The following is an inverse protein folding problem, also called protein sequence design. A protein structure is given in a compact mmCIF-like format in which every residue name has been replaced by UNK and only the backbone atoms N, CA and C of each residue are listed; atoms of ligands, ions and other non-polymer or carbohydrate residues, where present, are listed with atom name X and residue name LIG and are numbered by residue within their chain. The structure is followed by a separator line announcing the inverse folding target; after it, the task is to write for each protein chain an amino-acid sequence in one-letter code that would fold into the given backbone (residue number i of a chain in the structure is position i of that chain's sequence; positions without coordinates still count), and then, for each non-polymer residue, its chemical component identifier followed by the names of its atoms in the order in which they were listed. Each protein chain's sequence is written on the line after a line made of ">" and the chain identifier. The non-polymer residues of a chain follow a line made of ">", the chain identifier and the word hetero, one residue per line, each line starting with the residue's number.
data_IF_474230381582
#
_entry.id   IF_474230381582
#
_cell.length_a   1.000
_cell.length_b   1.000
_cell.length_c   1.000
_cell.angle_alpha   90.00
_cell.angle_beta   90.00
_cell.angle_gamma   90.00
#
_symmetry.space_group_name_H-M   'P 1'
#
loop_
_entity.id
_entity.type
_entity.pdbx_description
1 polymer ?
#
# COMPACT_ATOMS: atom_id res chain seq x y z
N UNK A 1 -27.84 -9.21 -17.47
CA UNK A 1 -28.82 -8.19 -18.01
C UNK A 1 -28.68 -7.89 -19.23
N UNK A 2 -27.58 -7.33 -19.80
CA UNK A 2 -27.74 -6.84 -21.37
C UNK A 2 -27.22 -7.69 -21.98
N UNK A 3 -26.00 -8.30 -21.64
CA UNK A 3 -26.00 -9.59 -22.57
C UNK A 3 -26.68 -10.56 -23.04
N UNK A 4 -27.54 -11.12 -22.24
CA UNK A 4 -28.43 -11.72 -21.85
C UNK A 4 -29.58 -11.43 -23.25
N UNK A 5 -30.16 -9.95 -22.91
CA UNK A 5 -31.02 -9.34 -23.80
C UNK A 5 -30.39 -9.30 -24.75
N UNK A 6 -28.93 -9.01 -25.57
CA UNK A 6 -28.55 -9.12 -26.76
C UNK A 6 -28.53 -10.58 -27.42
N UNK A 7 -28.28 -11.32 -26.67
CA UNK A 7 -28.02 -13.23 -27.11
C UNK A 7 -29.51 -13.34 -27.25
N UNK A 8 -30.65 -12.95 -26.65
CA UNK A 8 -32.12 -13.41 -26.39
C UNK A 8 -32.33 -13.01 -28.18
N UNK A 9 -31.91 -11.78 -28.55
CA UNK A 9 -32.61 -10.62 -29.35
C UNK A 9 -32.11 -11.38 -30.84
N UNK A 10 -30.38 -11.94 -30.76
CA UNK A 10 -30.54 -12.27 -31.78
C UNK A 10 -30.38 -14.09 -32.11
N UNK A 11 -30.74 -14.66 -31.00
CA UNK A 11 -31.02 -16.00 -30.58
C UNK A 11 -32.55 -16.04 -31.61
N UNK A 12 -33.74 -15.41 -30.99
CA UNK A 12 -34.53 -15.22 -31.46
C UNK A 12 -34.72 -15.06 -32.80
N UNK A 13 -33.99 -14.25 -33.38
CA UNK A 13 -34.04 -14.02 -35.20
C UNK A 13 -33.46 -15.51 -35.57
N UNK A 14 -32.46 -15.97 -35.23
CA UNK A 14 -32.04 -17.04 -35.76
C UNK A 14 -32.68 -18.23 -35.79
N UNK A 15 -33.78 -18.13 -34.74
CA UNK A 15 -34.67 -18.91 -34.60
C UNK A 15 -36.11 -19.21 -35.56
N UNK A 16 -35.87 -17.84 -36.11
CA UNK A 16 -36.86 -17.19 -37.17
C UNK A 16 -36.55 -17.34 -38.22
N UNK A 17 -34.96 -18.02 -38.31
CA UNK A 17 -34.73 -17.69 -39.96
C UNK A 17 -34.67 -19.77 -40.55
N UNK A 18 -34.55 -19.29 -41.64
CA UNK A 18 -34.74 -20.91 -42.63
C UNK A 18 -33.53 -21.24 -42.92
N UNK A 19 -32.39 -20.77 -42.59
CA UNK A 19 -30.93 -21.20 -42.58
C UNK A 19 -30.84 -22.66 -42.61
N UNK A 20 -30.16 -23.17 -43.65
CA UNK A 20 -29.78 -24.69 -42.83
C UNK A 20 -28.69 -25.13 -42.42
N UNK A 21 -27.92 -24.11 -41.59
CA UNK A 21 -27.37 -23.99 -40.27
C UNK A 21 -27.21 -23.36 -39.33
N UNK A 22 -29.10 -23.19 -39.01
CA UNK A 22 -29.68 -22.41 -38.30
C UNK A 22 -28.93 -23.23 -37.07
N UNK A 23 -28.81 -24.56 -36.73
CA UNK A 23 -28.13 -25.02 -35.18
C UNK A 23 -27.10 -25.28 -34.56
N UNK A 24 -26.29 -25.00 -36.01
CA UNK A 24 -24.60 -24.48 -35.63
C UNK A 24 -24.46 -23.15 -34.95
N UNK A 25 -25.47 -22.14 -35.66
CA UNK A 25 -25.38 -21.12 -35.54
C UNK A 25 -25.73 -20.43 -33.91
N UNK A 26 -26.80 -21.09 -34.07
CA UNK A 26 -27.39 -21.23 -32.03
C UNK A 26 -26.26 -21.78 -31.43
N UNK A 27 -25.79 -22.80 -31.25
CA UNK A 27 -25.06 -23.18 -30.49
C UNK A 27 -23.35 -22.44 -30.46
N UNK A 28 -23.08 -22.01 -31.91
CA UNK A 28 -22.04 -20.64 -31.52
C UNK A 28 -22.59 -19.74 -31.25
N UNK A 29 -23.31 -19.40 -31.02
CA UNK A 29 -24.07 -17.84 -30.21
C UNK A 29 -23.83 -18.15 -29.02
N UNK A 30 -24.37 -19.40 -28.46
CA UNK A 30 -24.21 -20.18 -27.12
C UNK A 30 -22.76 -19.63 -26.46
N UNK A 31 -22.38 -20.77 -27.06
CA UNK A 31 -20.81 -20.62 -26.47
C UNK A 31 -20.00 -19.31 -26.62
N UNK A 32 -20.32 -18.57 -27.95
CA UNK A 32 -19.91 -16.62 -27.50
C UNK A 32 -20.75 -15.58 -26.23
N UNK A 33 -21.32 -16.28 -25.85
CA UNK A 33 -22.31 -15.70 -25.17
C UNK A 33 -21.87 -16.22 -23.34
N UNK A 34 -21.65 -17.58 -23.04
CA UNK A 34 -21.29 -18.13 -22.20
C UNK A 34 -20.09 -17.58 -22.03
N UNK A 35 -19.00 -17.79 -22.80
CA UNK A 35 -17.95 -17.30 -22.92
C UNK A 35 -17.27 -16.02 -22.85
N UNK A 36 -18.13 -14.86 -22.90
CA UNK A 36 -18.38 -13.80 -23.04
C UNK A 36 -19.07 -13.50 -21.35
N UNK A 37 -19.66 -14.08 -20.88
CA UNK A 37 -20.25 -13.92 -19.18
C UNK A 37 -18.78 -14.50 -18.48
N UNK A 38 -18.46 -15.82 -18.41
CA UNK A 38 -16.93 -16.07 -18.47
C UNK A 38 -16.11 -15.02 -18.00
N UNK A 39 -15.91 -14.22 -19.22
CA UNK A 39 -14.49 -13.25 -19.07
C UNK A 39 -14.70 -11.79 -18.04
N UNK A 40 -16.71 -11.46 -18.20
CA UNK A 40 -16.84 -10.20 -17.65
C UNK A 40 -16.87 -10.70 -16.05
N UNK A 41 -17.45 -12.03 -15.70
CA UNK A 41 -16.91 -12.27 -14.45
C UNK A 41 -15.56 -12.59 -13.68
N UNK A 42 -14.53 -12.63 -14.69
CA UNK A 42 -12.78 -13.02 -14.39
C UNK A 42 -12.74 -11.56 -14.29
N UNK A 43 -12.71 -10.76 -15.05
CA UNK A 43 -12.44 -8.71 -14.87
C UNK A 43 -13.50 -8.73 -13.71
N UNK A 44 -14.30 -8.87 -13.34
CA UNK A 44 -14.85 -7.88 -11.88
C UNK A 44 -13.84 -8.70 -11.07
N UNK A 45 -13.76 -10.15 -10.49
CA UNK A 45 -12.76 -10.39 -9.59
C UNK A 45 -11.36 -9.93 -9.63
N UNK A 46 -10.94 -9.63 -10.97
CA UNK A 46 -9.93 -9.41 -10.96
C UNK A 46 -9.71 -7.66 -10.52
N UNK A 47 -10.83 -7.04 -10.88
CA UNK A 47 -10.83 -5.37 -10.66
C UNK A 47 -11.07 -5.68 -8.92
N UNK A 48 -11.73 -6.46 -8.73
CA UNK A 48 -11.83 -6.27 -7.30
C UNK A 48 -11.00 -6.34 -5.82
N UNK A 49 -9.83 -7.28 -6.63
CA UNK A 49 -8.76 -7.89 -6.05
C UNK A 49 -7.57 -6.57 -6.20
N UNK A 50 -7.74 -5.86 -6.94
CA UNK A 50 -7.08 -4.82 -7.72
C UNK A 50 -7.33 -3.59 -6.61
N UNK A 51 -8.89 -3.32 -6.55
CA UNK A 51 -8.91 -2.18 -5.24
C UNK A 51 -9.33 -2.79 -3.65
N UNK A 52 -7.97 -3.66 -3.54
CA UNK A 52 -7.47 -3.78 -1.66
C UNK A 52 -6.39 -2.86 -1.77
N UNK A 53 -5.72 -2.96 -2.76
CA UNK A 53 -4.73 -2.53 -2.76
C UNK A 53 -3.54 -3.52 -2.13
N UNK A 54 -2.36 -3.52 -2.39
CA UNK A 54 -1.34 -4.27 -1.98
C UNK A 54 -0.09 -3.75 -1.63
N UNK A 55 1.03 -4.02 -1.11
CA UNK A 55 2.44 -4.01 -1.65
C UNK A 55 3.23 -3.34 -2.75
N UNK A 56 2.75 -4.38 -3.60
CA UNK A 56 3.35 -3.96 -5.71
C UNK A 56 2.22 -4.22 -6.27
N UNK A 57 1.66 -3.76 -7.32
CA UNK A 57 1.43 -3.81 -8.25
C UNK A 57 2.04 -3.89 -9.36
N UNK A 58 2.19 -5.26 -10.49
CA UNK A 58 2.33 -5.65 -11.62
C UNK A 58 1.99 -5.16 -12.85
N UNK A 59 3.24 -4.74 -13.41
CA UNK A 59 2.82 -4.30 -15.07
C UNK A 59 1.80 -5.25 -15.92
N UNK A 60 1.76 -6.18 -15.64
CA UNK A 60 1.06 -7.24 -16.58
C UNK A 60 -0.62 -6.96 -15.69
N UNK A 61 -0.40 -6.62 -14.55
CA UNK A 61 -1.81 -5.96 -13.51
C UNK A 61 -2.20 -5.32 -13.86
N UNK A 62 -1.11 -3.85 -14.08
CA UNK A 62 -2.29 -2.74 -14.86
C UNK A 62 -2.26 -2.80 -16.00
N UNK A 63 -1.67 -3.45 -16.76
CA UNK A 63 -1.77 -3.79 -18.40
C UNK A 63 -3.66 -4.15 -18.59
N UNK A 64 -3.51 -5.27 -17.75
CA UNK A 64 -5.23 -5.83 -17.76
C UNK A 64 -5.91 -4.74 -17.22
N UNK A 65 -5.83 -4.11 -16.42
CA UNK A 65 -6.72 -3.18 -15.48
C UNK A 65 -7.01 -1.99 -17.03
N UNK A 66 -5.97 -1.78 -17.60
CA UNK A 66 -6.22 -0.48 -19.05
C UNK A 66 -7.01 -1.40 -20.18
N UNK A 67 -6.73 -2.41 -20.03
CA UNK A 67 -7.66 -3.71 -21.24
C UNK A 67 -8.71 -3.61 -21.14
N UNK A 68 -9.04 -3.89 -19.28
CA UNK A 68 -10.88 -4.09 -18.99
C UNK A 68 -11.37 -2.49 -19.23
N UNK A 69 -10.67 -1.76 -19.20
CA UNK A 69 -11.41 -0.34 -19.06
C UNK A 69 -11.65 0.46 -20.60
N UNK A 70 -10.87 -0.12 -21.38
CA UNK A 70 -10.97 -0.05 -23.04
C UNK A 70 -12.30 -0.63 -23.69
N UNK A 71 -13.08 -1.40 -22.77
CA UNK A 71 -13.98 -2.24 -23.54
C UNK A 71 -15.30 -0.87 -22.98
N UNK A 72 -15.76 -1.06 -23.94
CA UNK A 72 -17.17 -0.15 -24.14
C UNK A 72 -18.60 -0.84 -23.65
N UNK A 73 -19.12 -0.19 -22.87
CA UNK A 73 -20.82 -0.67 -22.83
C UNK A 73 -21.53 0.52 -22.93
N UNK A 74 -22.44 0.35 -23.92
CA UNK A 74 -23.64 0.83 -24.67
C UNK A 74 -24.84 0.66 -23.37
N UNK A 75 -24.86 2.08 -23.21
CA UNK A 75 -26.43 2.19 -22.39
C UNK A 75 -27.11 3.16 -23.39
N UNK A 76 -28.03 2.73 -24.04
CA UNK A 76 -28.91 3.30 -25.06
C UNK A 76 -28.37 3.66 -26.45
N UNK A 77 -28.39 5.17 -26.29
CA UNK A 77 -27.82 5.57 -27.67
C UNK A 77 -26.33 5.94 -26.82
N UNK A 78 -25.94 6.19 -25.70
CA UNK A 78 -24.59 6.37 -25.60
C UNK A 78 -23.91 5.02 -25.23
N UNK A 79 -22.49 5.54 -25.53
CA UNK A 79 -21.50 4.57 -25.47
C UNK A 79 -20.80 4.75 -23.89
N UNK A 80 -20.33 4.26 -22.80
CA UNK A 80 -19.49 4.33 -22.12
C UNK A 80 -18.29 3.77 -22.02
N UNK A 81 -17.10 3.63 -21.13
CA UNK A 81 -16.29 2.93 -21.21
C UNK A 81 -16.23 2.08 -19.90
N UNK A 82 -16.01 1.06 -19.56
CA UNK A 82 -16.02 -0.13 -18.40
C UNK A 82 -15.92 0.61 -17.01
N UNK A 83 -14.72 1.09 -17.47
CA UNK A 83 -13.76 1.97 -16.26
C UNK A 83 -13.58 3.69 -16.60
N UNK A 84 -14.02 4.20 -15.55
CA UNK A 84 -13.85 5.99 -16.55
C UNK A 84 -12.04 5.97 -15.95
N UNK A 85 -11.46 6.85 -16.64
CA UNK A 85 -10.00 7.36 -15.99
C UNK A 85 -9.43 7.59 -14.86
N UNK A 86 -10.69 8.07 -14.29
CA UNK A 86 -10.20 8.40 -12.62
C UNK A 86 -10.22 6.73 -12.08
N UNK A 87 -11.46 5.90 -12.34
CA UNK A 87 -11.37 4.68 -11.77
C UNK A 87 -9.78 3.82 -12.41
N UNK A 88 -9.81 4.01 -13.39
CA UNK A 88 -8.24 3.33 -13.85
C UNK A 88 -7.07 4.15 -13.32
N UNK A 89 -6.66 5.01 -12.87
CA UNK A 89 -5.59 5.82 -11.82
C UNK A 89 -5.19 5.10 -10.57
N UNK A 90 -6.68 5.05 -10.08
CA UNK A 90 -6.74 4.69 -8.38
C UNK A 90 -6.57 3.15 -8.42
N UNK A 91 -6.91 1.68 -9.67
CA UNK A 91 -6.51 1.01 -9.83
C UNK A 91 -5.44 0.33 -9.96
N UNK A 92 -4.63 1.52 -10.98
CA UNK A 92 -3.21 1.17 -11.27
C UNK A 92 -1.88 1.54 -10.44
N UNK A 93 -2.40 2.12 -8.98
CA UNK A 93 -1.45 2.57 -8.11
C UNK A 93 -0.64 1.36 -7.74
N UNK A 94 1.01 1.42 -7.77
CA UNK A 94 1.87 0.57 -7.86
C UNK A 94 2.29 0.41 -6.42
N UNK A 95 2.25 0.96 -5.24
CA UNK A 95 2.63 0.72 -3.51
C UNK A 95 1.60 1.00 -3.10
N UNK A 96 1.18 -0.02 -1.88
CA UNK A 96 -0.22 0.48 -1.39
C UNK A 96 -1.48 1.12 -1.75
N UNK A 97 -2.11 2.48 -1.45
CA UNK A 97 -3.60 2.48 -1.73
C UNK A 97 -3.97 4.08 -1.83
N UNK A 98 -2.53 4.77 -1.85
CA UNK A 98 -2.65 6.29 -2.03
C UNK A 98 -2.40 6.64 -3.06
N UNK A 99 -2.93 7.63 -4.17
CA UNK A 99 -2.47 8.35 -5.20
C UNK A 99 -1.50 9.31 -4.73
N UNK A 100 -0.60 10.19 -5.46
CA UNK A 100 0.31 10.69 -5.67
C UNK A 100 -0.12 11.76 -4.85
N UNK A 101 -1.56 12.74 -5.37
CA UNK A 101 -1.85 13.57 -4.42
C UNK A 101 -3.08 13.48 -3.16
N UNK A 102 -3.10 12.54 -2.79
CA UNK A 102 -3.83 12.07 -1.55
C UNK A 102 -1.86 11.46 -0.97
N UNK A 103 -1.14 11.05 -1.51
CA UNK A 103 0.19 10.88 -0.12
C UNK A 103 1.25 12.51 -0.05
N UNK A 104 0.98 13.32 -0.95
CA UNK A 104 1.29 14.49 -0.55
C UNK A 104 0.64 15.57 0.78
N UNK A 105 -1.12 15.04 0.35
CA UNK A 105 -1.88 15.42 1.71
C UNK A 105 -1.49 15.02 2.97
N UNK A 106 -1.70 13.62 2.71
CA UNK A 106 -1.01 13.16 4.10
C UNK A 106 0.25 13.48 4.87
N UNK A 107 1.53 13.66 3.43
CA UNK A 107 2.44 14.34 3.82
C UNK A 107 2.78 15.77 4.77
N UNK A 108 1.69 16.51 4.12
CA UNK A 108 1.08 17.81 4.40
C UNK A 108 0.98 18.06 6.32
N UNK A 109 0.88 16.82 6.96
CA UNK A 109 0.67 16.94 8.66
C UNK A 109 1.96 17.36 9.16
N UNK A 110 3.22 17.54 8.48
CA UNK A 110 4.99 17.37 9.20
C UNK A 110 4.77 18.97 8.82
N UNK A 111 4.19 19.50 7.78
CA UNK A 111 4.65 21.08 7.60
C UNK A 111 3.66 21.48 8.00
N UNK A 112 2.19 21.18 8.57
CA UNK A 112 1.43 22.02 9.41
C UNK A 112 2.06 21.57 10.79
N UNK A 113 2.50 20.62 11.22
CA UNK A 113 3.24 20.64 12.82
C UNK A 113 4.68 21.23 13.03
N UNK A 114 5.32 21.54 11.71
CA UNK A 114 6.13 22.42 11.73
C UNK A 114 5.98 23.90 11.79
N UNK A 115 4.87 24.23 11.03
CA UNK A 115 4.32 25.89 11.39
C UNK A 115 3.66 25.97 12.74
N UNK A 116 3.01 25.31 12.91
CA UNK A 116 2.27 25.39 14.74
C UNK A 116 3.04 25.57 15.30
N UNK A 117 4.47 24.56 15.48
CA UNK A 117 5.36 24.24 16.87
C UNK A 117 6.16 25.66 16.69
N UNK A 118 6.64 26.03 15.67
CA UNK A 118 7.76 27.35 15.15
C UNK A 118 6.70 28.69 15.77
N UNK A 119 5.11 28.79 15.98
CA UNK A 119 4.75 29.38 16.78
C UNK A 119 4.78 29.45 18.51
N UNK A 120 5.00 28.56 18.82
CA UNK A 120 5.15 27.98 20.47
C UNK A 120 6.48 29.28 20.98
N UNK A 121 6.50 30.20 21.92
CA UNK A 121 7.29 30.70 22.84
C UNK A 121 8.63 29.39 23.54
N UNK A 122 9.22 28.80 23.00
CA UNK A 122 9.71 27.49 23.31
C UNK A 122 11.03 28.49 24.31
N UNK A 123 10.91 27.85 25.72
CA UNK A 123 12.01 27.99 26.36
C UNK A 123 13.31 26.98 25.94
N UNK A 124 14.06 27.74 26.38
CA UNK A 124 16.17 27.83 25.62
C UNK A 124 16.05 26.12 25.55
N UNK A 125 15.45 25.45 26.61
CA UNK A 125 15.79 23.90 26.48
C UNK A 125 14.82 23.30 25.24
N UNK A 126 14.04 23.47 25.24
CA UNK A 126 13.41 23.07 23.88
C UNK A 126 12.71 23.63 22.66
N UNK A 127 14.06 24.20 22.26
CA UNK A 127 14.06 25.18 20.87
C UNK A 127 14.21 24.52 19.47
N UNK A 128 15.21 23.49 19.73
CA UNK A 128 14.66 22.17 19.05
C UNK A 128 13.94 21.92 18.53
N UNK A 129 12.60 21.24 19.53
CA UNK A 129 11.71 20.33 19.26
C UNK A 129 10.72 20.61 17.98
N UNK A 130 10.81 21.54 17.41
CA UNK A 130 10.09 22.36 16.32
C UNK A 130 11.29 21.52 14.99
N UNK A 131 12.53 21.22 15.02
CA UNK A 131 13.29 20.60 13.98
C UNK A 131 13.09 19.04 14.20
N UNK A 132 13.43 18.46 15.67
CA UNK A 132 13.25 17.22 16.22
C UNK A 132 11.35 16.43 15.22
N UNK A 133 10.35 17.41 15.55
CA UNK A 133 9.20 16.79 14.53
C UNK A 133 9.23 17.36 13.88
N UNK A 134 9.82 18.37 13.12
CA UNK A 134 9.89 18.71 11.62
C UNK A 134 10.59 17.35 10.47
N UNK A 135 11.86 16.97 11.26
CA UNK A 135 12.45 16.07 10.67
C UNK A 135 12.84 14.50 10.81
N UNK A 136 11.37 13.91 11.51
CA UNK A 136 11.59 12.33 11.88
C UNK A 136 10.88 11.73 10.65
N UNK A 137 10.24 12.35 9.71
CA UNK A 137 9.96 11.93 7.97
C UNK A 137 11.07 12.19 6.98
N UNK A 138 12.15 12.48 7.23
CA UNK A 138 12.89 12.90 6.57
C UNK A 138 14.04 11.70 6.74
N UNK A 139 15.11 11.30 5.36
CA UNK A 139 15.29 10.19 4.94
C UNK A 139 17.09 10.35 4.67
N UNK A 140 18.48 9.81 5.31
CA UNK A 140 19.37 9.68 5.28
C UNK A 140 19.68 10.81 3.58
N UNK A 141 19.38 9.52 2.96
CA UNK A 141 18.88 9.93 1.38
C UNK A 141 19.43 11.12 1.02
N UNK A 142 17.90 11.67 1.78
CA UNK A 142 17.66 12.89 1.08
C UNK A 142 16.19 13.14 0.46
N UNK A 143 15.60 11.80 0.05
CA UNK A 143 14.29 11.71 -0.44
C UNK A 143 13.21 11.12 0.49
N UNK A 144 13.23 12.36 1.49
CA UNK A 144 12.39 12.20 2.74
C UNK A 144 11.93 13.33 2.21
N UNK A 145 10.55 13.67 3.76
CA UNK A 145 10.11 14.62 3.38
C UNK A 145 9.95 15.88 4.79
N UNK A 146 9.79 16.83 4.59
CA UNK A 146 9.10 18.18 3.71
C UNK A 146 10.36 18.44 3.29
N UNK A 147 11.47 18.51 3.41
CA UNK A 147 12.59 19.77 2.91
C UNK A 147 13.45 18.77 2.61
N UNK A 148 13.52 17.70 2.29
CA UNK A 148 14.67 16.89 1.48
C UNK A 148 15.97 16.58 2.11
N UNK A 149 15.91 16.91 3.66
CA UNK A 149 16.84 16.76 4.05
C UNK A 149 17.97 15.28 4.27
N UNK A 150 19.49 15.63 4.24
CA UNK A 150 20.24 14.47 3.90
C UNK A 150 20.68 14.14 5.88
N UNK A 151 21.88 13.35 5.86
CA UNK A 151 22.42 12.79 6.55
C UNK A 151 23.03 14.09 7.63
N UNK A 152 23.49 14.92 6.71
CA UNK A 152 24.59 16.05 7.84
C UNK A 152 23.63 17.00 8.07
N UNK A 153 22.25 16.86 7.54
CA UNK A 153 21.64 18.39 7.91
C UNK A 153 20.48 17.89 9.06
N UNK A 154 20.37 16.47 9.13
CA UNK A 154 19.51 15.88 10.12
C UNK A 154 20.49 15.56 11.80
N UNK A 155 20.11 15.93 12.85
CA UNK A 155 20.48 15.80 13.75
C UNK A 155 19.86 14.58 14.55
N UNK A 156 21.18 13.99 15.39
CA UNK A 156 20.97 12.65 16.12
C UNK A 156 19.81 12.49 16.80
N UNK A 157 18.92 13.46 17.33
CA UNK A 157 17.92 13.34 17.96
C UNK A 157 16.59 13.32 16.72
N UNK A 158 16.66 13.94 15.49
CA UNK A 158 15.98 13.93 14.64
C UNK A 158 15.75 12.15 13.97
N UNK A 159 16.84 11.65 13.53
CA UNK A 159 17.07 10.36 13.37
C UNK A 159 16.53 9.60 14.57
N UNK A 160 16.74 9.55 15.56
CA UNK A 160 16.24 8.64 16.73
C UNK A 160 14.52 8.72 16.75
N UNK A 161 14.25 10.25 16.44
CA UNK A 161 12.97 10.07 16.40
C UNK A 161 12.65 9.42 14.95
N UNK A 162 12.76 9.41 14.09
CA UNK A 162 12.49 8.61 13.06
C UNK A 162 12.34 6.97 13.29
N UNK A 163 13.75 6.81 13.60
CA UNK A 163 13.52 4.65 13.80
C UNK A 163 12.13 4.97 14.59
N UNK A 164 12.09 5.61 16.13
CA UNK A 164 11.27 5.08 17.17
C UNK A 164 9.85 5.01 16.39
N UNK A 165 9.15 6.19 15.16
CA UNK A 165 7.79 6.62 14.61
C UNK A 165 8.18 5.56 13.95
N UNK A 166 9.00 4.82 13.12
CA UNK A 166 8.88 3.93 12.09
C UNK A 166 8.36 2.79 12.95
N UNK A 167 9.21 1.92 14.28
CA UNK A 167 9.20 1.23 14.58
C UNK A 167 7.77 0.85 15.41
N UNK A 168 7.33 2.35 16.20
CA UNK A 168 5.62 2.08 16.54
C UNK A 168 5.03 1.72 15.83
N UNK A 169 5.04 2.63 14.38
CA UNK A 169 3.92 2.27 13.08
C UNK A 169 4.30 1.02 12.86
N UNK A 170 5.07 -0.12 12.49
CA UNK A 170 5.51 -0.87 12.25
C UNK A 170 4.78 -1.71 13.25
N UNK A 171 4.85 -1.89 14.22
CA UNK A 171 4.76 -2.78 15.68
C UNK A 171 3.44 -2.56 16.34
N UNK A 172 2.48 -0.75 15.76
CA UNK A 172 0.78 -0.68 16.41
C UNK A 172 0.22 -1.93 16.33
N UNK A 173 -0.55 -2.29 17.38
CA UNK A 173 -1.66 -3.59 17.32
C UNK A 173 -3.52 -2.89 17.41
N UNK A 174 -3.33 -1.68 16.98
CA UNK A 174 -4.74 -1.31 17.33
C UNK A 174 -5.55 -0.43 16.06
N UNK A 175 -4.85 -0.56 15.01
CA UNK A 175 -4.77 -0.13 13.69
C UNK A 175 -5.84 -1.13 12.90
N UNK A 176 -7.32 -0.50 12.82
CA UNK A 176 -8.45 -1.14 12.69
C UNK A 176 -8.19 -2.06 11.03
N UNK A 177 -7.40 -1.59 10.31
CA UNK A 177 -7.32 -2.56 9.53
C UNK A 177 -5.81 -3.42 8.99
N UNK A 178 -5.06 -3.46 9.80
CA UNK A 178 -3.77 -3.99 9.59
C UNK A 178 -3.58 -4.64 11.24
N UNK A 179 -2.85 -5.72 10.96
CA UNK A 179 -2.64 -6.80 12.20
C UNK A 179 -1.32 -6.04 12.90
N UNK A 180 -1.08 -5.83 14.02
CA UNK A 180 0.15 -5.53 14.15
C UNK A 180 1.17 -6.17 13.98
N UNK A 181 2.33 -5.76 12.84
CA UNK A 181 3.55 -7.35 12.63
C UNK A 181 4.53 -7.62 13.67
N UNK A 182 5.19 -8.51 13.41
CA UNK A 182 5.79 -9.68 14.18
C UNK A 182 7.01 -8.73 14.34
N UNK A 183 7.75 -8.80 15.70
CA UNK A 183 8.93 -7.82 16.14
C UNK A 183 9.98 -8.22 15.01
N UNK A 184 9.99 -9.61 14.66
CA UNK A 184 10.89 -10.32 13.35
C UNK A 184 10.78 -9.39 12.37
N UNK A 185 9.75 -9.24 11.72
CA UNK A 185 9.57 -8.67 10.82
C UNK A 185 9.75 -7.11 10.86
N UNK A 186 9.52 -6.34 12.08
CA UNK A 186 9.90 -4.68 11.93
C UNK A 186 11.31 -5.27 12.12
N UNK A 187 12.36 -5.60 12.20
CA UNK A 187 13.30 -5.59 12.38
C UNK A 187 14.00 -5.94 10.97
N UNK A 188 13.24 -6.43 10.32
CA UNK A 188 13.83 -6.67 9.20
C UNK A 188 13.52 -5.74 8.14
N UNK A 189 12.51 -4.76 8.26
CA UNK A 189 11.83 -3.56 7.86
C UNK A 189 13.03 -2.06 8.24
N UNK A 190 13.38 -2.47 9.10
CA UNK A 190 14.64 -1.60 9.81
C UNK A 190 16.07 -1.89 9.07
N UNK A 191 16.38 -2.80 9.01
CA UNK A 191 17.31 -3.46 8.69
C UNK A 191 17.71 -3.38 6.94
N UNK A 192 16.40 -3.38 5.95
CA UNK A 192 16.59 -3.07 4.99
C UNK A 192 16.11 -1.21 4.99
N UNK A 193 15.50 -0.87 5.51
CA UNK A 193 15.61 0.99 5.66
C UNK A 193 17.05 1.22 5.57
N UNK A 194 18.17 0.36 6.76
CA UNK A 194 19.32 0.44 7.15
C UNK A 194 20.12 0.66 5.42
N UNK A 195 20.04 -0.34 4.67
CA UNK A 195 20.73 -0.49 3.37
C UNK A 195 20.30 0.40 2.18
N UNK A 196 19.53 0.56 2.68
CA UNK A 196 18.73 1.67 1.22
C UNK A 196 19.00 3.03 2.23
N UNK A 197 19.86 3.30 3.06
CA UNK A 197 20.52 4.48 3.64
C UNK A 197 19.19 5.46 3.99
N UNK A 198 18.10 4.72 4.30
CA UNK A 198 16.86 5.69 4.77
C UNK A 198 17.15 6.26 6.31
N UNK A 199 17.20 5.10 7.19
CA UNK A 199 17.58 5.57 8.65
C UNK A 199 18.66 5.03 9.00
N UNK A 200 19.14 5.53 9.93
CA UNK A 200 20.70 5.67 10.78
C UNK A 200 20.49 4.13 11.06
N UNK A 201 22.21 3.94 10.75
CA UNK A 201 22.59 2.17 11.12
C UNK A 201 22.86 2.55 12.78
N UNK A 202 23.83 3.28 12.94
CA UNK A 202 24.09 3.11 14.48
C UNK A 202 23.27 3.51 15.69
N UNK A 203 22.04 4.26 15.30
CA UNK A 203 20.68 4.33 15.99
C UNK A 203 20.27 3.15 16.05
N UNK A 204 19.96 2.18 15.09
CA UNK A 204 19.14 0.99 14.96
C UNK A 204 19.77 -0.10 15.66
N UNK A 205 21.64 0.16 15.41
CA UNK A 205 22.37 -0.84 16.04
C UNK A 205 22.00 -0.55 17.59
N UNK A 206 22.22 0.45 18.43
CA UNK A 206 21.82 0.82 19.60
C UNK A 206 20.85 -0.08 19.73
N UNK A 207 19.34 0.30 19.32
CA UNK A 207 18.46 -0.06 19.88
C UNK A 207 17.93 -1.15 19.94
N UNK A 208 18.90 -2.13 18.90
CA UNK A 208 18.88 -3.96 18.75
C UNK A 208 19.41 -4.56 19.74
N UNK A 209 20.97 -4.21 19.82
CA UNK A 209 22.24 -4.64 20.30
C UNK A 209 22.18 -4.17 21.94
N UNK A 210 21.37 -3.46 22.63
CA UNK A 210 21.38 -2.36 23.68
C UNK A 210 20.01 -3.66 24.58
N UNK A 211 19.04 -4.21 23.99
CA UNK A 211 18.04 -4.81 24.57
C UNK A 211 17.18 -4.03 24.58
N UNK A 212 16.77 -2.64 24.13
CA UNK A 212 15.39 -1.81 24.34
C UNK A 212 14.75 -2.04 23.40
N UNK A 213 14.94 -2.71 22.00
CA UNK A 213 13.71 -3.47 21.04
C UNK A 213 13.17 -4.62 22.27
N UNK A 214 13.35 -5.71 22.67
CA UNK A 214 13.35 -6.45 23.45
C UNK A 214 12.07 -6.50 24.70
N UNK A 215 12.93 -5.37 25.37
CA UNK A 215 12.68 -4.70 26.29
C UNK A 215 11.01 -3.78 25.98
N UNK A 216 10.71 -3.30 24.87
CA UNK A 216 9.72 -2.57 24.48
C UNK A 216 9.06 -3.57 23.87
N UNK A 217 8.97 -4.49 23.08
CA UNK A 217 8.40 -5.52 22.89
C UNK A 217 7.78 -6.20 23.84
N UNK A 218 8.31 -6.54 24.87
CA UNK A 218 7.53 -7.33 26.03
C UNK A 218 6.58 -6.54 26.78
N UNK A 219 6.43 -5.40 26.67
CA UNK A 219 5.99 -4.58 27.62
C UNK A 219 4.66 -4.18 26.58
N UNK A 220 5.20 -3.87 25.76
CA UNK A 220 3.60 -2.98 24.83
C UNK A 220 3.00 -3.73 23.74
N UNK A 221 3.98 -4.98 23.16
CA UNK A 221 3.88 -6.16 22.40
C UNK A 221 2.64 -7.02 22.40
N UNK A 222 1.74 -7.67 21.96
CA UNK A 222 0.64 -9.19 22.05
C UNK A 222 1.36 -9.73 22.02
N UNK A 223 1.00 -11.32 22.54
CA UNK A 223 1.81 -12.33 22.29
C UNK A 223 1.58 -12.73 21.43
N UNK A 224 1.00 -13.22 20.33
CA UNK A 224 1.32 -12.78 18.86
C UNK A 224 2.06 -12.68 18.21
N UNK A 225 2.28 -11.18 18.71
CA UNK A 225 3.57 -10.46 17.83
C UNK A 225 5.11 -10.58 18.27
N UNK A 226 5.22 -11.20 19.14
CA UNK A 226 6.34 -11.92 19.90
C UNK A 226 6.81 -13.18 19.41
N UNK A 227 8.48 -12.76 18.62
CA UNK A 227 8.64 -14.18 18.36
C UNK A 227 10.23 -13.74 18.03
N UNK A 228 11.05 -14.89 17.71
CA UNK A 228 12.51 -14.68 17.68
C UNK A 228 13.48 -13.81 16.28
N UNK A 229 14.21 -13.31 16.09
CA UNK A 229 14.77 -12.50 15.26
C UNK A 229 16.22 -12.50 15.28
N UNK A 230 16.89 -13.06 14.23
CA UNK A 230 18.79 -12.87 14.03
C UNK A 230 19.07 -11.11 13.70
N UNK A 231 19.92 -10.56 14.59
CA UNK A 231 20.39 -9.65 13.76
C UNK A 231 22.35 -9.25 13.90
N UNK A 232 22.96 -9.28 13.45
CA UNK A 232 24.40 -9.58 13.39
C UNK A 232 25.35 -10.54 13.50
N UNK A 233 23.84 -11.85 12.86
CA UNK A 233 24.45 -13.24 13.53
C UNK A 233 24.01 -13.52 15.08
N UNK A 234 23.67 -12.64 15.88
CA UNK A 234 23.04 -12.92 17.34
C UNK A 234 21.93 -13.14 17.25
N UNK A 235 20.98 -14.55 17.77
CA UNK A 235 19.99 -14.19 17.68
C UNK A 235 19.22 -13.65 19.25
N UNK A 236 17.95 -12.97 18.90
CA UNK A 236 17.29 -12.15 19.92
C UNK A 236 16.08 -12.84 20.02
N UNK A 237 15.80 -13.30 21.25
CA UNK A 237 14.54 -13.80 22.01
C UNK A 237 13.80 -13.07 22.90
N UNK A 238 12.52 -12.41 22.07
CA UNK A 238 11.75 -11.67 22.72
C UNK A 238 10.52 -12.14 23.73
N UNK A 239 10.36 -13.50 23.76
CA UNK A 239 9.89 -14.19 24.96
C UNK A 239 10.54 -14.26 25.90
N UNK A 240 11.92 -13.90 25.80
CA UNK A 240 12.52 -14.94 27.65
C UNK A 240 12.83 -13.06 27.86
N UNK A 241 13.49 -13.10 29.04
CA UNK A 241 14.69 -11.41 29.59
C UNK A 241 15.62 -11.63 28.66
N UNK A 242 16.38 -10.55 28.44
CA UNK A 242 17.61 -10.74 28.46
C UNK A 242 18.68 -11.16 28.60
N UNK A 243 19.84 -12.17 28.13
CA UNK A 243 20.64 -12.53 29.65
C UNK A 243 22.02 -11.29 29.89
#
# INVERSE_FOLDING_TARGET
>A
MRQLQVYLKVKQKLEASKAKDRRKKLLDLKKSYDARLAQINDDCEFIKTCNIGGEFMEDAKIERVKKIAAQKLRIGAEEIPFLTDNEVYNLSIRRGTLTEEERKKIQDHVVVTIKMLQQLPWPKKLRRVTEWAGGHHEKLDGTGYPNGLTAKDLSTQARIMAVADIFEALTAADRPYKPGKKISECIKILTFMVKDNHIDKDIVDFFIKSGLAQEYARRELKDYQLDTFVYDGVEYDCRRPAQ
#
